data_IF_059204695442
#
_entry.id   IF_059204695442
#
_cell.length_a   1.000
_cell.length_b   1.000
_cell.length_c   1.000
_cell.angle_alpha   90.00
_cell.angle_beta   90.00
_cell.angle_gamma   90.00
#
_symmetry.space_group_name_H-M   'P 1'
#
loop_
_entity.id
_entity.type
_entity.pdbx_description
1 polymer ?
#
# COMPACT_ATOMS: atom_id res chain seq x y z
N UNK A 1 21.90 -23.00 -12.08
CA UNK A 1 20.66 -22.35 -12.95
C UNK A 1 20.25 -21.60 -12.03
N UNK A 2 19.10 -20.61 -12.15
CA UNK A 2 19.22 -19.30 -11.20
C UNK A 2 18.66 -19.51 -9.76
N UNK A 3 19.59 -18.99 -8.83
CA UNK A 3 18.98 -18.71 -7.31
C UNK A 3 17.15 -18.15 -7.78
N UNK A 4 16.13 -18.81 -7.70
CA UNK A 4 14.59 -18.18 -7.42
C UNK A 4 14.96 -17.37 -5.57
N UNK A 5 15.49 -16.42 -6.29
CA UNK A 5 14.76 -14.68 -5.17
C UNK A 5 13.63 -15.12 -4.80
N UNK A 6 13.59 -15.14 -3.26
CA UNK A 6 12.32 -14.70 -3.17
C UNK A 6 11.78 -13.81 -3.40
N UNK A 7 10.53 -13.20 -2.88
CA UNK A 7 9.20 -12.43 -3.44
C UNK A 7 9.77 -11.15 -3.06
N UNK A 8 10.17 -11.17 -1.69
CA UNK A 8 10.62 -9.34 -0.64
C UNK A 8 12.09 -8.90 -1.72
N UNK A 9 13.13 -10.12 -1.31
CA UNK A 9 14.15 -9.62 -2.50
C UNK A 9 13.88 -9.14 -4.08
N UNK A 10 13.07 -9.58 -4.66
CA UNK A 10 12.68 -9.35 -6.02
C UNK A 10 12.04 -8.16 -5.72
N UNK A 11 11.23 -8.08 -4.94
CA UNK A 11 10.58 -6.47 -4.29
C UNK A 11 11.63 -5.18 -4.01
N UNK A 12 12.75 -5.71 -3.23
CA UNK A 12 14.19 -4.67 -2.73
C UNK A 12 14.51 -4.61 -4.22
N UNK A 13 15.11 -5.31 -4.94
CA UNK A 13 15.33 -5.33 -6.10
C UNK A 13 14.91 -4.11 -7.63
N UNK A 14 13.55 -4.41 -7.25
CA UNK A 14 12.94 -3.62 -8.55
C UNK A 14 12.92 -2.08 -7.70
N UNK A 15 12.55 -2.13 -6.78
CA UNK A 15 12.59 -0.52 -5.89
C UNK A 15 13.64 -0.53 -5.54
N UNK A 16 15.02 -0.52 -5.82
CA UNK A 16 16.46 0.03 -6.35
C UNK A 16 16.92 0.43 -7.65
N UNK A 17 16.22 -0.44 -8.14
CA UNK A 17 16.21 -0.32 -10.03
C UNK A 17 15.54 1.09 -9.88
N UNK A 18 14.04 1.04 -10.01
CA UNK A 18 13.89 2.25 -9.87
C UNK A 18 14.13 3.51 -9.50
N UNK A 19 14.48 4.06 -8.09
CA UNK A 19 15.14 4.72 -7.48
C UNK A 19 16.31 4.85 -8.49
N UNK A 20 17.52 3.92 -8.94
CA UNK A 20 18.36 4.22 -9.68
C UNK A 20 18.09 5.08 -10.83
N UNK A 21 16.90 4.95 -11.64
CA UNK A 21 16.60 5.16 -12.79
C UNK A 21 15.63 6.55 -12.91
N UNK A 22 16.16 7.11 -11.56
CA UNK A 22 15.58 8.66 -11.50
C UNK A 22 14.01 8.56 -11.24
N UNK A 23 12.89 7.39 -10.86
CA UNK A 23 11.81 7.27 -10.50
C UNK A 23 11.54 8.33 -8.95
N UNK A 24 10.43 8.39 -9.35
CA UNK A 24 10.27 9.68 -7.61
C UNK A 24 9.69 8.22 -6.68
N UNK A 25 9.30 7.41 -7.06
CA UNK A 25 8.66 5.98 -6.55
C UNK A 25 8.04 4.65 -7.12
N UNK A 26 7.10 3.97 -6.51
CA UNK A 26 6.77 2.75 -6.79
C UNK A 26 5.23 2.51 -6.27
N UNK A 27 4.24 1.54 -7.20
CA UNK A 27 3.35 0.59 -6.47
C UNK A 27 4.05 -0.57 -5.84
N UNK A 28 3.12 -0.95 -4.25
CA UNK A 28 3.99 -2.35 -3.88
C UNK A 28 2.65 -2.46 -2.77
N UNK A 29 2.16 -3.53 -2.54
CA UNK A 29 1.61 -4.30 -1.86
C UNK A 29 2.15 -3.50 -0.10
N UNK A 30 0.48 -3.71 0.81
CA UNK A 30 1.24 -3.19 2.14
C UNK A 30 1.78 -4.62 2.68
N UNK A 31 1.87 -5.75 2.29
CA UNK A 31 3.28 -6.79 3.17
C UNK A 31 4.94 -5.85 3.07
N UNK A 32 4.76 -5.56 1.88
CA UNK A 32 6.60 -5.11 1.53
C UNK A 32 6.40 -3.87 1.89
N UNK A 33 5.77 -2.96 2.78
CA UNK A 33 6.03 -1.76 2.74
C UNK A 33 6.86 -1.05 3.95
N UNK A 34 7.38 -2.05 4.71
CA UNK A 34 8.04 -2.14 6.15
C UNK A 34 9.87 -2.20 5.29
N UNK A 35 9.57 -2.74 4.98
CA UNK A 35 11.23 -3.35 4.33
C UNK A 35 11.56 -2.06 3.11
N UNK A 36 10.54 -1.88 2.19
CA UNK A 36 10.67 -0.97 1.30
C UNK A 36 10.88 0.47 2.02
N UNK A 37 10.22 0.41 3.06
CA UNK A 37 10.47 1.82 3.47
C UNK A 37 12.04 2.27 4.06
N UNK A 38 12.18 1.17 5.18
CA UNK A 38 13.54 0.74 5.39
C UNK A 38 14.53 1.30 4.52
N UNK A 39 14.34 0.69 3.35
CA UNK A 39 15.62 0.26 2.34
C UNK A 39 15.68 1.14 1.51
N UNK A 40 14.19 2.44 0.98
CA UNK A 40 14.30 3.36 0.09
C UNK A 40 13.77 4.95 0.63
N UNK A 41 13.98 5.07 2.38
CA UNK A 41 14.19 5.92 2.74
C UNK A 41 13.18 6.89 2.41
N UNK A 42 12.35 7.99 3.22
CA UNK A 42 11.09 9.03 3.30
C UNK A 42 11.15 9.51 1.91
N UNK A 43 12.11 10.07 1.02
CA UNK A 43 11.70 10.85 0.52
C UNK A 43 11.21 10.37 -1.44
N UNK A 44 11.09 8.62 -1.11
CA UNK A 44 10.64 7.80 -2.11
C UNK A 44 9.17 7.40 -2.07
N UNK A 45 8.60 7.69 -3.19
CA UNK A 45 7.01 7.59 -2.46
C UNK A 45 6.69 6.13 -2.82
N UNK A 46 5.66 5.64 -1.90
CA UNK A 46 5.24 4.37 -2.08
C UNK A 46 3.47 4.62 -2.02
N UNK A 47 2.94 4.07 -2.82
CA UNK A 47 1.94 4.08 -3.55
C UNK A 47 0.99 2.04 -3.43
N UNK A 48 0.32 2.42 -2.16
CA UNK A 48 -0.22 1.58 -1.91
C UNK A 48 -1.17 0.93 -2.26
N UNK A 49 -2.43 0.05 -3.33
CA UNK A 49 -3.32 0.01 -3.70
C UNK A 49 -3.65 -1.70 -2.89
N UNK A 50 -5.24 -2.08 -2.84
CA UNK A 50 -5.69 -2.68 -1.84
C UNK A 50 -6.40 -3.02 -0.29
N UNK A 51 -6.09 -1.56 -0.23
CA UNK A 51 -6.29 -1.27 1.14
C UNK A 51 -7.63 -1.15 1.33
N UNK A 52 -8.22 -1.66 2.42
CA UNK A 52 -9.87 -2.10 2.94
C UNK A 52 -9.93 -1.18 4.39
N UNK A 53 -10.71 -0.39 4.78
CA UNK A 53 -11.77 -0.24 6.16
C UNK A 53 -12.35 -0.97 6.75
N UNK A 54 -11.88 -0.94 8.16
CA UNK A 54 -12.71 -2.04 8.96
C UNK A 54 -13.76 -2.26 9.25
N UNK A 55 -14.61 -1.07 8.49
CA UNK A 55 -15.75 -1.36 8.49
C UNK A 55 -16.34 -1.66 7.23
N UNK A 56 -15.89 -2.34 6.10
CA UNK A 56 -16.01 -2.75 4.80
C UNK A 56 -15.83 -4.22 4.82
N UNK A 57 -17.05 -4.39 4.52
CA UNK A 57 -17.74 -6.32 4.46
C UNK A 57 -16.64 -7.13 3.49
N UNK A 58 -16.09 -8.09 4.13
CA UNK A 58 -15.00 -8.84 3.85
C UNK A 58 -15.75 -9.79 2.70
N UNK A 59 -16.06 -9.63 1.76
CA UNK A 59 -17.21 -10.65 0.56
C UNK A 59 -15.67 -11.14 -0.26
N UNK A 60 -14.45 -10.30 -0.17
CA UNK A 60 -13.82 -11.60 -0.96
C UNK A 60 -12.31 -10.38 -0.70
N UNK A 61 -11.53 -10.97 0.30
CA UNK A 61 -10.48 -11.31 0.09
C UNK A 61 -9.15 -11.75 1.18
N UNK A 62 -8.56 -12.59 1.30
CA UNK A 62 -7.55 -13.19 2.73
C UNK A 62 -6.12 -11.87 2.08
N UNK A 63 -6.26 -11.07 3.81
CA UNK A 63 -4.77 -10.24 4.13
C UNK A 63 -4.79 -8.93 3.00
N UNK A 64 -5.82 -8.14 3.67
CA UNK A 64 -6.18 -6.59 3.66
C UNK A 64 -5.30 -6.05 4.50
N UNK A 65 -4.49 -5.09 4.25
CA UNK A 65 -3.97 -3.99 5.71
C UNK A 65 -5.27 -2.75 5.31
N UNK A 66 -5.39 -2.41 6.90
CA UNK A 66 -6.58 -0.98 6.65
C UNK A 66 -5.69 -0.23 6.48
N UNK A 67 -6.52 1.45 6.06
CA UNK A 67 -5.79 2.74 5.64
C UNK A 67 -4.84 3.18 6.77
N UNK A 68 -5.27 2.88 8.26
CA UNK A 68 -4.07 2.50 9.33
C UNK A 68 -2.92 2.17 9.03
N UNK A 69 -3.21 1.02 8.93
CA UNK A 69 -1.81 0.21 9.11
C UNK A 69 -0.93 0.08 7.61
N UNK A 70 -1.57 0.50 6.51
CA UNK A 70 -0.48 0.73 5.28
C UNK A 70 0.39 2.18 5.58
N UNK A 71 -0.64 3.24 6.49
CA UNK A 71 0.30 4.50 6.44
C UNK A 71 1.25 4.43 7.54
N UNK A 72 0.95 3.72 8.84
CA UNK A 72 1.62 3.19 9.83
C UNK A 72 3.36 2.43 9.35
N UNK A 73 2.98 1.72 8.00
CA UNK A 73 3.85 0.81 8.03
C UNK A 73 4.83 1.93 6.77
N UNK A 74 4.40 2.50 6.17
CA UNK A 74 4.96 3.61 5.58
C UNK A 74 4.52 3.89 4.56
N UNK A 75 3.26 3.59 3.79
CA UNK A 75 2.94 4.15 2.37
C UNK A 75 2.93 5.66 2.09
N UNK A 76 2.87 6.31 1.56
CA UNK A 76 2.85 7.81 1.19
C UNK A 76 1.40 7.95 0.53
N UNK A 77 0.20 7.13 -0.22
CA UNK A 77 -0.50 6.92 -0.61
C UNK A 77 -1.26 5.52 -0.82
N UNK A 78 -2.57 5.45 -0.48
CA UNK A 78 -3.28 4.54 -0.32
C UNK A 78 -4.65 4.40 -1.51
N UNK A 79 -4.65 3.32 -2.15
CA UNK A 79 -5.89 3.00 -3.07
C UNK A 79 -7.21 2.38 -2.56
N UNK A 80 -7.80 3.16 -2.47
CA UNK A 80 -8.77 2.64 -1.77
C UNK A 80 -10.34 2.53 -2.82
N UNK A 81 -10.75 1.64 -3.49
CA UNK A 81 -11.84 1.36 -4.07
C UNK A 81 -13.23 1.05 -4.20
N UNK A 82 -13.55 0.15 -4.22
CA UNK A 82 -14.72 -0.35 -3.84
C UNK A 82 -15.34 -0.07 -2.36
N UNK A 83 -14.76 0.34 -1.62
CA UNK A 83 -15.04 0.24 -0.31
C UNK A 83 -16.36 2.22 -0.35
N UNK A 84 -15.52 3.00 -1.13
CA UNK A 84 -15.84 4.37 -1.30
C UNK A 84 -17.21 4.31 -2.26
N UNK A 85 -16.58 3.40 -3.91
CA UNK A 85 -17.63 3.48 -4.98
C UNK A 85 -19.22 2.96 -5.07
N UNK A 86 -19.17 1.64 -3.65
CA UNK A 86 -20.21 0.75 -3.56
C UNK A 86 -20.53 1.34 -2.39
N UNK A 87 -20.55 2.61 -1.69
CA UNK A 87 -21.19 2.60 -0.39
C UNK A 87 -22.25 3.61 -1.24
N UNK A 88 -23.47 3.72 0.42
CA UNK A 88 -24.77 4.66 0.14
C UNK A 88 -24.56 6.02 -0.12
N UNK A 89 -23.13 6.30 0.52
CA UNK A 89 -22.90 7.53 0.45
C UNK A 89 -21.34 7.85 0.69
N UNK A 90 -20.74 7.99 -0.72
CA UNK A 90 -18.98 7.76 -1.18
C UNK A 90 -18.54 9.09 0.25
N UNK A 91 -18.85 10.56 0.00
CA UNK A 91 -18.63 10.90 0.46
C UNK A 91 -18.08 11.07 2.01
N UNK A 92 -19.75 10.51 2.97
CA UNK A 92 -19.21 9.67 3.84
C UNK A 92 -18.11 8.44 3.98
N UNK A 93 -18.28 8.01 3.23
CA UNK A 93 -17.12 6.20 3.28
C UNK A 93 -15.65 7.23 3.21
N UNK A 94 -15.65 7.99 2.10
CA UNK A 94 -14.46 8.68 2.41
C UNK A 94 -13.48 9.30 4.02
N UNK A 95 -14.69 10.30 4.17
CA UNK A 95 -14.25 10.71 5.20
C UNK A 95 -14.51 9.79 6.94
N UNK A 96 -15.10 8.80 6.49
CA UNK A 96 -14.84 7.61 7.61
C UNK A 96 -13.47 7.05 7.70
N UNK A 97 -12.71 6.82 6.13
CA UNK A 97 -11.67 6.27 5.60
C UNK A 97 -10.46 7.24 6.27
N UNK A 98 -10.83 8.43 6.03
CA UNK A 98 -9.50 9.70 6.67
C UNK A 98 -9.78 9.93 8.15
N UNK A 99 -10.72 9.50 8.92
CA UNK A 99 -10.60 9.52 10.46
C UNK A 99 -10.04 8.14 10.60
N UNK A 100 -9.80 6.91 10.15
CA UNK A 100 -9.19 6.11 10.51
C UNK A 100 -7.48 6.50 10.61
N UNK A 101 -6.79 7.36 9.72
CA UNK A 101 -5.31 7.66 9.52
C UNK A 101 -5.00 8.69 10.34
N UNK A 102 -6.02 9.81 10.78
CA UNK A 102 -5.64 10.91 11.77
C UNK A 102 -6.00 10.57 12.86
#
# INVERSE_FOLDING_TARGET
>A
GAMKKDVESQVLSLARLAKKAGLNGIVASAKELTSLREAMGKDFLIVTPGVRPAWAKTDDQRRVATPREAIEKGADYIVVGRPIIKADDPKEAAEKILKEIT
#
